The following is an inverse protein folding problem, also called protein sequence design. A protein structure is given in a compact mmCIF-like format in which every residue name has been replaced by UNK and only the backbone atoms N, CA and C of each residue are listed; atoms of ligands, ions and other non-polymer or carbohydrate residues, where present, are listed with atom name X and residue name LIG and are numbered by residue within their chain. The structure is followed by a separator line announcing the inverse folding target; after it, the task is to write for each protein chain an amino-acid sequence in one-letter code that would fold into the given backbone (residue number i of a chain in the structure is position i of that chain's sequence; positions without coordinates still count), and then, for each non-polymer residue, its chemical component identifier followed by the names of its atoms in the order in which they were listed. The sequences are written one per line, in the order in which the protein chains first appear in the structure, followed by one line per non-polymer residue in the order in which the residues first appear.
data_IF_793073779058
#
_entry.id   IF_793073779058
#
_cell.length_a   1.000
_cell.length_b   1.000
_cell.length_c   1.000
_cell.angle_alpha   90.00
_cell.angle_beta   90.00
_cell.angle_gamma   90.00
#
_symmetry.space_group_name_H-M   'P 1'
#
loop_
_entity.id
_entity.type
_entity.pdbx_description
1 polymer ?
#
# COMPACT_ATOMS: atom_id res chain seq x y z
N UNK A 1 1.47 -1.75 -9.71
CA UNK A 1 1.17 -0.40 -9.01
C UNK A 1 0.65 -0.35 -8.08
N UNK A 2 1.36 0.30 -6.89
CA UNK A 2 0.37 0.75 -5.69
C UNK A 2 1.30 2.87 -5.39
N UNK A 3 0.34 3.35 -4.46
CA UNK A 3 0.79 4.54 -4.13
C UNK A 3 -0.15 4.68 -2.97
N UNK A 4 0.17 5.51 -2.24
CA UNK A 4 -0.97 6.01 -1.23
C UNK A 4 -0.68 7.41 -0.82
N UNK A 5 -1.87 8.75 -0.65
CA UNK A 5 -1.90 9.97 -0.49
C UNK A 5 -2.18 10.16 0.90
N UNK A 6 -1.73 11.30 1.16
CA UNK A 6 -2.56 12.17 2.42
C UNK A 6 -2.27 13.19 2.65
N UNK A 7 -3.49 14.19 2.45
CA UNK A 7 -3.56 15.34 2.50
C UNK A 7 -3.41 16.04 4.04
N UNK A 8 -2.30 16.48 4.91
CA UNK A 8 -1.90 16.74 6.07
C UNK A 8 -1.75 15.13 7.03
N UNK A 9 -1.06 15.19 7.55
CA UNK A 9 -0.68 13.76 7.85
C UNK A 9 -0.31 13.80 9.94
N UNK A 10 -1.60 13.39 10.32
CA UNK A 10 -2.78 13.11 9.65
C UNK A 10 -4.01 13.68 9.51
N UNK A 11 -4.63 13.18 8.20
CA UNK A 11 -5.50 14.03 7.04
C UNK A 11 -6.50 13.06 6.41
N UNK A 12 -7.43 13.47 5.32
CA UNK A 12 -7.89 12.72 4.55
C UNK A 12 -6.91 12.26 3.45
N UNK A 13 -7.15 10.84 3.38
CA UNK A 13 -6.68 9.81 2.71
C UNK A 13 -6.86 9.48 1.48
N UNK A 14 -6.31 9.12 0.92
CA UNK A 14 -6.30 8.15 -0.66
C UNK A 14 -5.62 6.79 -1.00
N UNK A 15 -5.83 6.27 -2.17
CA UNK A 15 -4.91 4.76 -2.20
C UNK A 15 -5.34 4.41 -3.80
N UNK A 16 -4.33 3.99 -4.36
CA UNK A 16 -4.81 3.51 -5.45
C UNK A 16 -3.68 2.20 -6.06
N UNK A 17 -3.91 1.13 -6.66
CA UNK A 17 -3.37 0.35 -7.17
C UNK A 17 -4.08 0.41 -8.70
N UNK A 18 -3.13 -0.05 -9.38
CA UNK A 18 -3.10 -0.40 -10.82
C UNK A 18 -2.36 -2.07 -11.12
N UNK A 19 -3.81 -2.95 -11.55
CA UNK A 19 -3.44 -4.08 -12.09
C UNK A 19 -3.41 -3.99 -13.46
N UNK A 20 -2.20 -5.20 -13.47
CA UNK A 20 -1.54 -5.31 -14.96
C UNK A 20 -1.46 -6.53 -15.19
N UNK A 21 -2.04 -7.55 -16.25
CA UNK A 21 -2.39 -8.93 -16.52
C UNK A 21 -1.89 -8.93 -18.16
N UNK A 22 -0.95 -8.98 -18.92
CA UNK A 22 -0.94 -8.89 -20.42
C UNK A 22 -1.01 -7.35 -21.16
N UNK A 23 -1.88 -7.47 -21.37
CA UNK A 23 -2.85 -6.22 -21.82
C UNK A 23 -4.02 -5.71 -21.51
N UNK A 24 -4.64 -6.38 -20.38
CA UNK A 24 -5.64 -6.25 -19.40
C UNK A 24 -5.17 -5.41 -18.37
N UNK A 25 -5.45 -3.69 -18.28
CA UNK A 25 -5.41 -2.83 -16.79
C UNK A 25 -6.40 -2.59 -16.04
N UNK A 26 -6.57 -2.68 -14.53
CA UNK A 26 -7.40 -2.32 -13.86
C UNK A 26 -6.74 -1.41 -12.71
N UNK A 27 -7.77 -0.36 -12.60
CA UNK A 27 -7.45 1.01 -11.64
C UNK A 27 -8.67 0.84 -10.56
N UNK A 28 -7.63 0.41 -9.33
CA UNK A 28 -8.73 0.92 -8.44
C UNK A 28 -7.81 1.74 -6.91
N UNK A 29 -9.02 2.30 -6.44
CA UNK A 29 -8.85 3.13 -5.86
C UNK A 29 -9.98 3.73 -4.42
N UNK A 30 -9.63 4.31 -3.79
CA UNK A 30 -10.24 4.62 -2.38
C UNK A 30 -9.45 5.60 -1.64
N UNK A 31 -10.57 6.50 -0.76
CA UNK A 31 -10.67 6.97 0.27
C UNK A 31 -11.06 7.13 1.69
N UNK A 32 -10.39 7.49 2.63
CA UNK A 32 -10.66 7.74 4.20
C UNK A 32 -10.72 8.87 4.36
N UNK A 33 -11.57 9.82 5.30
CA UNK A 33 -11.44 10.81 5.70
C UNK A 33 -10.36 11.07 6.62
N UNK A 34 -9.80 10.23 7.43
CA UNK A 34 -8.76 10.52 8.26
C UNK A 34 -7.72 9.42 8.34
N UNK A 35 -6.43 9.64 7.92
CA UNK A 35 -5.53 8.41 8.02
C UNK A 35 -4.17 9.59 7.62
N UNK A 36 -2.96 8.48 7.57
CA UNK A 36 -1.13 8.70 7.45
C UNK A 36 -0.86 8.40 6.14
N UNK A 37 0.08 9.00 5.52
CA UNK A 37 0.79 8.67 4.61
C UNK A 37 0.92 6.88 4.42
N UNK A 38 1.62 6.58 5.13
CA UNK A 38 1.97 5.02 5.48
C UNK A 38 0.82 3.91 5.49
N UNK A 39 -0.46 4.30 6.47
CA UNK A 39 -1.18 3.92 6.21
C UNK A 39 -2.23 3.88 4.95
N UNK A 40 -2.03 4.91 4.13
CA UNK A 40 -2.47 4.92 2.86
C UNK A 40 -1.52 3.63 1.86
N UNK A 41 -0.09 3.91 1.96
CA UNK A 41 0.44 3.07 1.54
C UNK A 41 0.12 1.69 1.49
N UNK A 42 0.50 1.16 2.89
CA UNK A 42 -0.08 -0.27 3.11
C UNK A 42 -1.57 -0.95 2.45
N UNK A 43 -2.10 0.31 2.44
CA UNK A 43 -3.36 0.21 2.30
C UNK A 43 -3.62 -0.49 0.35
N UNK A 44 -3.28 0.07 0.10
CA UNK A 44 -2.94 0.08 -1.72
C UNK A 44 -2.07 -1.35 -2.50
N UNK A 45 -1.54 -1.67 -1.27
CA UNK A 45 -0.69 -2.84 -1.19
C UNK A 45 -1.55 -3.96 -1.01
N UNK A 46 -2.14 -3.86 -0.01
CA UNK A 46 -3.09 -4.50 0.70
C UNK A 46 -4.17 -4.92 -0.45
N UNK A 47 -4.71 -3.74 -0.78
CA UNK A 47 -6.17 -3.57 -1.72
C UNK A 47 -5.79 -4.46 -2.94
N UNK A 48 -4.63 -3.84 -3.58
CA UNK A 48 -4.19 -4.54 -4.64
C UNK A 48 -3.91 -6.19 -4.84
N UNK A 49 -3.36 -6.73 -3.96
CA UNK A 49 -2.94 -8.14 -3.74
C UNK A 49 -4.53 -8.55 -3.19
N UNK A 50 -5.36 -8.01 -2.67
CA UNK A 50 -6.48 -8.66 -2.53
C UNK A 50 -7.51 -9.12 -3.64
N UNK A 51 -7.39 -8.02 -4.94
CA UNK A 51 -8.33 -8.38 -6.12
C UNK A 51 -7.97 -9.27 -6.40
N UNK A 52 -6.83 -10.04 -5.95
CA UNK A 52 -6.40 -11.79 -6.88
C UNK A 52 -7.32 -12.36 -6.18
N UNK A 53 -7.73 -13.23 -7.44
CA UNK A 53 -8.92 -14.47 -6.38
C UNK A 53 -7.90 -15.76 -6.62
N UNK A 54 -6.84 -15.85 -6.72
CA UNK A 54 -5.55 -17.24 -6.32
C UNK A 54 -4.57 -16.62 -6.57
N UNK A 55 -3.91 -17.65 -5.68
CA UNK A 55 -2.80 -17.57 -6.17
C UNK A 55 -1.37 -16.96 -7.03
N UNK A 56 -0.67 -16.71 -7.62
CA UNK A 56 0.09 -15.59 -8.53
C UNK A 56 1.48 -15.10 -8.28
N UNK A 57 1.91 -15.62 -9.14
CA UNK A 57 3.28 -14.61 -9.26
C UNK A 57 3.06 -13.46 -9.48
N UNK A 58 3.70 -12.01 -8.58
CA UNK A 58 3.20 -10.68 -8.72
C UNK A 58 4.30 -10.01 -8.69
N UNK A 59 4.48 -8.87 -9.42
CA UNK A 59 5.79 -8.09 -9.47
C UNK A 59 5.00 -6.83 -8.89
N UNK A 60 5.10 -6.74 -7.66
CA UNK A 60 4.57 -5.28 -6.71
C UNK A 60 5.41 -4.29 -6.76
N UNK A 61 5.34 -2.87 -7.52
CA UNK A 61 6.10 -1.76 -7.67
C UNK A 61 5.30 -0.67 -6.58
N UNK A 62 6.20 -0.35 -6.11
CA UNK A 62 5.78 1.10 -5.31
C UNK A 62 7.16 1.56 -4.64
N UNK A 63 6.61 2.92 -4.62
CA UNK A 63 7.87 3.95 -3.90
C UNK A 63 7.94 4.34 -2.26
N UNK A 64 7.02 3.53 -1.72
CA UNK A 64 6.74 3.53 -0.16
C UNK A 64 8.36 3.06 0.56
N UNK A 65 9.09 4.04 0.99
CA UNK A 65 10.31 3.38 1.68
C UNK A 65 9.88 2.75 3.24
N UNK A 66 8.67 3.20 3.52
CA UNK A 66 8.21 2.78 4.62
C UNK A 66 7.71 1.47 4.64
N UNK A 67 7.25 1.03 3.15
CA UNK A 67 7.14 -0.42 2.95
C UNK A 67 7.80 -0.78 2.50
N UNK A 68 9.07 -0.72 2.08
CA UNK A 68 10.44 -0.93 1.66
C UNK A 68 10.96 -1.81 2.81
N UNK A 69 10.89 -0.44 3.95
CA UNK A 69 11.88 -0.98 5.10
C UNK A 69 11.04 -2.00 6.03
N UNK A 70 9.88 -2.22 6.02
CA UNK A 70 8.91 -2.96 6.85
C UNK A 70 8.99 -4.16 6.38
N UNK A 71 9.04 -4.55 4.80
CA UNK A 71 9.08 -5.96 4.59
C UNK A 71 10.31 -6.15 4.60
N UNK A 72 11.52 -5.29 4.00
CA UNK A 72 13.05 -6.00 4.17
C UNK A 72 13.84 -6.29 5.45
N UNK A 73 13.20 -5.45 6.76
CA UNK A 73 13.78 -5.20 7.86
C UNK A 73 13.32 -5.43 8.66
N UNK A 74 11.72 -5.18 9.29
CA UNK A 74 11.41 -5.29 10.26
C UNK A 74 10.69 -6.11 10.34
N UNK A 75 9.30 -6.72 9.75
CA UNK A 75 8.66 -7.54 9.38
C UNK A 75 8.59 -9.25 9.89
N UNK A 76 9.57 -9.57 9.90
CA UNK A 76 10.14 -10.86 10.58
C UNK A 76 10.28 -10.53 12.06
N UNK A 77 11.35 -9.80 12.00
CA UNK A 77 11.64 -9.46 13.79
C UNK A 77 10.23 -8.77 14.53
N UNK A 78 9.14 -8.43 13.86
CA UNK A 78 7.70 -8.17 14.60
C UNK A 78 7.40 -9.48 14.79
N UNK A 79 7.15 -10.55 13.78
CA UNK A 79 6.34 -12.08 13.96
C UNK A 79 7.16 -12.67 14.95
N UNK A 80 8.48 -12.92 14.97
CA UNK A 80 8.96 -13.57 16.05
C UNK A 80 8.97 -12.83 17.09
N UNK A 81 8.47 -12.02 17.53
CA UNK A 81 7.88 -11.41 18.85
C UNK A 81 6.57 -11.45 19.06
N UNK A 82 5.63 -11.52 18.37
CA UNK A 82 4.16 -11.30 18.44
C UNK A 82 3.62 -10.09 18.02
N UNK A 83 4.34 -9.61 17.31
CA UNK A 83 4.02 -8.29 16.86
C UNK A 83 3.71 -6.84 17.77
N UNK A 84 4.62 -7.17 19.03
CA UNK A 84 5.09 -6.25 19.89
C UNK A 84 6.34 -5.78 19.87
N UNK A 85 6.67 -4.47 20.40
CA UNK A 85 7.96 -3.56 20.16
C UNK A 85 8.44 -3.71 21.36
N UNK A 86 9.64 -3.66 21.64
CA UNK A 86 10.69 -3.61 22.74
C UNK A 86 10.47 -3.23 23.92
N UNK A 87 9.57 -2.17 23.87
CA UNK A 87 8.52 -1.50 24.81
C UNK A 87 7.46 -1.92 25.13
N UNK A 88 6.88 -3.00 24.74
CA UNK A 88 6.12 -4.05 25.09
C UNK A 88 4.85 -3.68 24.36
N UNK A 89 4.73 -2.63 23.30
CA UNK A 89 3.46 -1.67 23.10
C UNK A 89 3.48 -2.41 21.37
N UNK A 90 2.06 -2.49 21.01
CA UNK A 90 1.68 -2.70 19.99
C UNK A 90 2.55 -2.48 18.71
N UNK A 91 3.42 -3.18 17.47
CA UNK A 91 3.48 -2.41 16.66
C UNK A 91 2.94 -1.69 15.75
N UNK A 92 3.49 -0.52 15.37
CA UNK A 92 2.68 0.53 14.83
C UNK A 92 1.80 0.38 13.58
N UNK A 93 0.27 0.73 13.23
CA UNK A 93 -0.30 0.55 12.00
C UNK A 93 -0.42 -1.18 11.80
N UNK A 94 -0.18 -2.34 13.44
CA UNK A 94 -0.19 -3.73 12.81
C UNK A 94 -1.19 -4.17 12.53
N UNK A 95 -2.38 -3.20 12.22
CA UNK A 95 -3.26 -4.35 11.74
C UNK A 95 -3.67 -4.06 10.36
N UNK A 96 -2.82 -3.63 9.78
CA UNK A 96 -2.55 -3.52 8.40
C UNK A 96 -1.01 -3.89 8.01
N UNK A 97 -0.01 -4.07 8.87
CA UNK A 97 1.15 -4.94 8.51
C UNK A 97 0.40 -6.61 8.94
N UNK A 98 -0.13 -6.72 9.53
CA UNK A 98 -0.74 -8.55 9.74
C UNK A 98 -1.74 -8.92 8.64
N UNK A 99 -2.66 -7.83 8.15
CA UNK A 99 -3.20 -8.07 6.52
C UNK A 99 -2.28 -8.13 5.32
N UNK A 100 -0.97 -7.08 5.21
CA UNK A 100 -0.45 -7.55 4.29
C UNK A 100 0.85 -8.92 4.22
N UNK A 101 0.71 -8.96 5.87
CA UNK A 101 1.63 -10.51 5.65
C UNK A 101 0.54 -11.37 5.27
N UNK A 102 -0.62 -11.31 5.60
CA UNK A 102 -1.76 -12.55 5.50
C UNK A 102 -1.43 -13.20 3.67
N UNK A 103 -2.01 -11.92 2.78
CA UNK A 103 -2.33 -11.69 1.54
C UNK A 103 -1.02 -11.78 1.42
N UNK A 104 0.22 -11.29 1.27
CA UNK A 104 1.72 -11.99 0.55
C UNK A 104 2.14 -13.27 0.82
N UNK A 105 1.17 -14.04 2.11
CA UNK A 105 2.28 -15.34 1.93
C UNK A 105 0.52 -16.06 0.85
N UNK A 106 -0.13 -15.55 0.60
CA UNK A 106 -0.92 -16.46 -0.64
C UNK A 106 -0.19 -16.32 -1.88
N UNK A 107 0.37 -15.41 -2.10
CA UNK A 107 1.15 -15.22 -3.39
C UNK A 107 2.54 -15.30 -3.09
N UNK A 108 3.15 -15.16 -4.34
CA UNK A 108 4.89 -14.91 -4.62
C UNK A 108 4.77 -13.67 -5.26
N UNK A 109 5.10 -12.97 -4.13
CA UNK A 109 5.30 -11.01 -4.24
C UNK A 109 7.28 -11.67 -4.87
N UNK A 110 7.34 -10.37 -5.56
CA UNK A 110 8.32 -9.84 -6.01
C UNK A 110 7.99 -8.10 -5.64
N UNK A 111 9.07 -7.56 -5.04
CA UNK A 111 8.82 -6.49 -4.69
C UNK A 111 9.86 -5.73 -5.34
N UNK A 112 9.32 -4.62 -5.99
CA UNK A 112 10.00 -3.54 -6.76
C UNK A 112 9.78 -2.47 -6.15
N UNK A 113 11.11 -1.46 -6.10
CA UNK A 113 11.22 -0.43 -6.02
C UNK A 113 11.49 0.57 -6.74
N UNK A 114 10.60 1.64 -6.41
CA UNK A 114 11.30 3.02 -7.79
C UNK A 114 11.36 4.40 -6.90
N UNK A 115 11.77 4.80 -7.28
CA UNK A 115 11.96 6.59 -6.56
C UNK A 115 10.65 7.17 -6.81
N UNK A 116 10.01 7.90 -6.01
CA UNK A 116 8.85 8.25 -6.28
C UNK A 116 9.29 10.21 -6.89
N UNK A 117 8.42 10.09 -7.87
CA UNK A 117 8.48 11.44 -8.30
C UNK A 117 9.47 11.68 -9.65
N UNK A 118 9.78 10.37 -9.76
CA UNK A 118 10.66 10.23 -10.97
C UNK A 118 10.61 10.10 -12.58
N UNK A 119 9.46 10.55 -12.78
CA UNK A 119 8.76 10.39 -14.03
C UNK A 119 8.35 8.87 -14.44
N UNK A 120 8.08 7.87 -13.81
CA UNK A 120 7.76 6.92 -14.08
C UNK A 120 6.38 6.80 -14.03
N UNK A 121 5.39 6.67 -15.68
CA UNK A 121 4.37 6.60 -15.81
C UNK A 121 3.44 5.85 -14.82
N UNK A 122 3.72 4.41 -13.91
CA UNK A 122 2.87 3.87 -13.72
C UNK A 122 2.54 4.59 -12.47
N UNK A 123 3.53 5.21 -11.81
CA UNK A 123 3.79 5.78 -10.55
C UNK A 123 2.94 6.66 -10.81
N UNK A 124 3.39 8.03 -11.55
CA UNK A 124 2.68 9.11 -11.93
C UNK A 124 0.74 8.43 -11.74
N UNK A 125 0.38 7.73 -12.33
CA UNK A 125 -1.03 7.06 -12.50
C UNK A 125 -1.56 7.02 -11.53
N UNK A 126 -1.03 5.80 -10.59
CA UNK A 126 -1.03 5.58 -9.51
C UNK A 126 -1.45 6.67 -8.09
N UNK A 127 -0.40 7.30 -8.25
CA UNK A 127 -0.57 8.96 -7.89
C UNK A 127 -1.53 9.68 -7.51
N UNK A 128 -1.74 9.80 -9.33
CA UNK A 128 -2.45 10.80 -9.72
C UNK A 128 -4.14 10.23 -9.32
N UNK A 129 -4.46 8.99 -9.41
CA UNK A 129 -5.72 7.99 -9.01
C UNK A 129 -5.96 8.28 -7.69
N UNK A 130 -4.64 8.30 -6.65
CA UNK A 130 -5.38 8.34 -5.02
C UNK A 130 -5.40 9.56 -4.90
N UNK A 131 -4.79 10.75 -5.68
CA UNK A 131 -5.20 12.11 -5.10
C UNK A 131 -6.46 12.19 -5.83
N UNK A 132 -7.49 11.93 -6.81
CA UNK A 132 -8.71 11.91 -7.66
C UNK A 132 -9.64 11.52 -6.21
N UNK A 133 -9.45 10.04 -5.69
CA UNK A 133 -9.73 9.43 -4.89
C UNK A 133 -10.36 10.72 -3.36
N UNK A 134 -9.58 11.29 -3.29
CA UNK A 134 -9.72 12.52 -1.88
C UNK A 134 -10.00 13.44 -2.84
N UNK A 135 -9.96 13.69 -3.52
CA UNK A 135 -11.21 14.83 -3.94
C UNK A 135 -12.50 14.58 -4.76
N UNK A 136 -12.71 13.34 -4.96
CA UNK A 136 -14.29 12.45 -5.06
C UNK A 136 -14.64 12.32 -3.77
N UNK A 137 -14.25 12.47 -2.45
CA UNK A 137 -14.46 12.02 -1.57
C UNK A 137 -15.24 13.45 -0.66
N UNK A 138 -13.87 14.24 -0.59
CA UNK A 138 -14.45 15.48 -0.44
C UNK A 138 -14.95 16.35 -1.11
N UNK A 139 -15.43 16.10 -2.15
CA UNK A 139 -16.85 16.65 -3.06
C UNK A 139 -17.95 16.01 -2.48
N UNK A 140 -17.97 15.03 -1.86
CA UNK A 140 -19.01 14.51 -1.69
C UNK A 140 -20.06 14.81 -0.49
N UNK A 141 -19.16 15.00 0.51
CA UNK A 141 -19.27 15.86 1.67
C UNK A 141 -20.36 16.96 1.40
#
# INVERSE_FOLDING_TARGET
FTDGACRGNPGPGGWAALLRHKEDEKMISGAVEKSTNNRMELTAAIEGLEQLKRPMVVVLTTDSQYVKDGITKWIEGWKAKGWITSQRKPVKNVDLWKRLDEVVAIHTVEWKWVKGHSGHRENEMVDQAANIAIDDMQSAL
#
